data_IF_300182374440
#
_entry.id   IF_300182374440
#
_cell.length_a   1.000
_cell.length_b   1.000
_cell.length_c   1.000
_cell.angle_alpha   90.00
_cell.angle_beta   90.00
_cell.angle_gamma   90.00
#
_symmetry.space_group_name_H-M   'P 1'
#
loop_
_entity.id
_entity.type
_entity.pdbx_description
1 polymer ?
#
# COMPACT_ATOMS: atom_id res chain seq x y z
N UNK A 1 -7.62 25.00 -92.73
CA UNK A 1 -8.87 24.98 -91.49
C UNK A 1 -7.85 24.47 -90.63
N UNK A 2 -7.11 25.13 -89.88
CA UNK A 2 -7.79 25.12 -88.12
C UNK A 2 -6.99 23.66 -87.52
N UNK A 3 -5.96 23.68 -87.04
CA UNK A 3 -5.74 23.90 -85.19
C UNK A 3 -5.99 22.46 -84.05
N UNK A 4 -5.05 22.37 -84.11
CA UNK A 4 -5.07 22.63 -82.33
C UNK A 4 -5.80 21.91 -81.03
N UNK A 5 -5.78 21.16 -80.27
CA UNK A 5 -4.44 20.80 -79.35
C UNK A 5 -4.68 20.09 -78.18
N UNK A 6 -4.24 19.73 -77.38
CA UNK A 6 -4.91 18.44 -75.79
C UNK A 6 -5.87 17.93 -75.59
N UNK A 7 -5.27 16.90 -74.55
CA UNK A 7 -4.65 16.71 -73.67
C UNK A 7 -3.93 15.36 -73.47
N UNK A 8 -2.99 15.44 -73.13
CA UNK A 8 -2.07 14.35 -72.28
C UNK A 8 -2.10 14.63 -70.49
N UNK A 9 -3.07 14.05 -69.89
CA UNK A 9 -2.51 14.27 -68.25
C UNK A 9 -2.75 13.26 -67.53
N UNK A 10 -1.73 11.92 -67.65
CA UNK A 10 -1.65 10.69 -67.10
C UNK A 10 -0.74 11.80 -65.81
N UNK A 11 -1.32 12.11 -64.51
CA UNK A 11 -0.58 12.14 -63.05
C UNK A 11 -0.42 11.22 -62.57
N UNK A 12 0.84 11.34 -62.93
CA UNK A 12 1.85 10.34 -61.71
C UNK A 12 2.55 11.17 -60.80
N UNK A 13 1.67 10.95 -59.64
CA UNK A 13 2.52 11.44 -58.33
C UNK A 13 2.69 10.92 -57.62
N UNK A 14 3.93 11.06 -57.55
CA UNK A 14 5.33 10.03 -57.01
C UNK A 14 4.77 9.86 -54.99
N UNK A 15 4.04 8.79 -54.47
CA UNK A 15 3.86 9.14 -53.25
C UNK A 15 5.63 9.09 -52.26
N UNK A 16 5.96 9.88 -51.52
CA UNK A 16 7.29 9.77 -50.91
C UNK A 16 6.63 9.07 -49.96
N UNK A 17 7.55 8.09 -49.94
CA UNK A 17 7.45 6.87 -48.97
C UNK A 17 8.47 8.19 -47.56
N UNK A 18 7.57 8.28 -47.30
CA UNK A 18 8.11 9.09 -45.86
C UNK A 18 8.47 7.68 -44.75
N UNK A 19 9.92 7.70 -45.04
CA UNK A 19 10.38 6.65 -43.57
C UNK A 19 9.99 7.28 -42.32
N UNK A 20 8.99 6.94 -41.45
CA UNK A 20 8.73 8.02 -40.43
C UNK A 20 9.62 6.92 -39.81
N UNK A 21 11.07 7.08 -39.30
CA UNK A 21 11.50 6.74 -37.91
C UNK A 21 10.98 6.40 -37.17
N UNK A 22 10.01 5.85 -37.16
CA UNK A 22 9.21 5.09 -35.06
C UNK A 22 10.45 5.12 -34.38
N UNK A 23 11.24 6.01 -34.28
CA UNK A 23 11.99 5.83 -32.95
C UNK A 23 10.89 6.01 -31.84
N UNK A 24 10.21 4.33 -31.30
CA UNK A 24 9.67 3.77 -30.43
C UNK A 24 10.92 3.50 -29.53
N UNK A 25 11.11 4.63 -28.63
CA UNK A 25 11.98 5.22 -27.34
C UNK A 25 11.24 4.22 -26.47
N UNK A 26 10.77 3.35 -26.54
CA UNK A 26 10.28 2.71 -24.78
C UNK A 26 11.12 3.03 -23.88
N UNK A 27 10.24 4.47 -23.40
CA UNK A 27 10.59 5.03 -22.07
C UNK A 27 10.62 3.89 -21.05
N UNK A 28 11.92 3.27 -20.33
CA UNK A 28 11.69 2.09 -19.26
C UNK A 28 10.94 2.80 -18.50
N UNK A 29 9.84 1.93 -18.08
CA UNK A 29 8.91 1.84 -16.90
C UNK A 29 9.97 2.28 -15.70
N UNK A 30 9.88 2.84 -14.51
CA UNK A 30 10.55 2.95 -13.23
C UNK A 30 10.63 2.17 -12.66
N UNK A 31 11.53 1.51 -11.98
CA UNK A 31 11.90 0.21 -11.55
C UNK A 31 12.36 0.99 -9.78
N UNK A 32 11.94 -0.05 -8.73
CA UNK A 32 12.83 0.52 -7.63
C UNK A 32 14.04 -0.04 -8.06
N UNK A 33 15.07 0.67 -7.33
CA UNK A 33 16.37 0.26 -7.30
C UNK A 33 16.50 -0.99 -6.85
N UNK A 34 17.72 -1.78 -7.43
CA UNK A 34 17.76 -3.34 -7.17
C UNK A 34 18.00 -3.77 -5.64
N UNK A 35 19.09 -2.46 -4.33
CA UNK A 35 19.07 -2.48 -3.68
C UNK A 35 17.95 -1.75 -2.28
N UNK A 36 16.89 -1.82 -3.29
CA UNK A 36 15.91 -1.18 -2.45
C UNK A 36 14.01 -1.83 -2.69
N UNK A 37 13.21 -1.76 -1.48
CA UNK A 37 12.27 -2.23 -1.36
C UNK A 37 11.19 -0.95 -0.57
N UNK A 38 10.30 -1.28 -1.11
CA UNK A 38 9.29 0.03 -0.59
C UNK A 38 8.32 -0.52 0.75
N UNK A 39 8.49 0.23 1.77
CA UNK A 39 8.05 -0.16 2.88
C UNK A 39 6.41 0.66 3.35
N UNK A 40 5.61 0.42 3.55
CA UNK A 40 4.55 0.25 4.35
C UNK A 40 3.81 0.05 4.95
N UNK A 41 3.72 0.95 6.37
CA UNK A 41 2.92 0.46 7.73
C UNK A 41 1.58 0.34 7.15
N UNK A 42 0.64 -0.56 7.64
CA UNK A 42 -0.56 -0.40 7.65
C UNK A 42 -1.10 -1.06 8.88
N UNK A 43 -1.62 -0.09 9.87
CA UNK A 43 -2.47 -0.83 11.57
C UNK A 43 -3.78 -0.15 11.48
N UNK A 44 -4.29 -1.58 11.65
CA UNK A 44 -5.50 -1.64 12.68
C UNK A 44 -5.60 -0.86 13.96
N UNK A 45 -6.55 0.26 14.56
CA UNK A 45 -6.28 0.16 16.15
C UNK A 45 -7.89 0.08 16.04
N UNK A 46 -8.58 -0.61 17.12
CA UNK A 46 -9.84 -1.15 17.63
C UNK A 46 -9.80 -0.54 19.27
N UNK A 47 -10.40 0.78 19.51
CA UNK A 47 -10.65 1.25 20.69
C UNK A 47 -12.16 0.63 20.95
N UNK A 48 -12.04 0.80 22.14
CA UNK A 48 -13.82 0.48 22.44
C UNK A 48 -13.87 1.31 24.58
N UNK A 49 -14.91 1.59 24.37
CA UNK A 49 -15.34 2.63 25.48
C UNK A 49 -17.19 2.09 26.10
N UNK A 50 -16.99 1.38 27.19
CA UNK A 50 -18.46 1.37 27.60
C UNK A 50 -19.52 3.10 27.84
N UNK A 51 -20.33 2.51 27.57
CA UNK A 51 -21.10 4.20 27.73
C UNK A 51 -22.24 3.60 29.03
N UNK A 52 -22.78 2.08 28.91
CA UNK A 52 -23.27 1.54 30.10
C UNK A 52 -23.01 0.49 30.43
N UNK A 53 -23.26 -0.11 31.79
CA UNK A 53 -22.50 -1.43 32.25
C UNK A 53 -21.54 -1.74 32.80
N UNK A 54 -20.85 -2.68 33.20
CA UNK A 54 -19.68 -3.34 33.19
C UNK A 54 -19.13 -4.06 32.33
N UNK A 55 -18.03 -3.38 31.26
CA UNK A 55 -17.59 -4.42 30.64
C UNK A 55 -16.62 -5.74 31.02
N UNK A 56 -16.68 -7.19 29.95
CA UNK A 56 -16.29 -8.04 30.68
C UNK A 56 -14.18 -7.72 30.06
N UNK A 57 -13.10 -8.28 30.96
CA UNK A 57 -11.86 -7.71 30.55
C UNK A 57 -11.91 -8.42 28.36
N UNK A 58 -11.63 -7.17 28.31
CA UNK A 58 -11.12 -7.40 26.48
C UNK A 58 -10.06 -8.31 26.49
N UNK A 59 -9.76 -9.23 25.04
CA UNK A 59 -8.72 -9.66 25.00
C UNK A 59 -7.07 -9.15 25.04
N UNK A 60 -6.30 -9.57 25.56
CA UNK A 60 -4.89 -9.49 25.62
C UNK A 60 -4.14 -9.79 24.26
N UNK A 61 -3.39 -9.32 23.86
CA UNK A 61 -2.73 -9.59 22.49
C UNK A 61 -1.21 -9.16 22.48
N UNK A 62 -0.12 -9.94 22.20
CA UNK A 62 1.07 -9.84 22.89
C UNK A 62 2.01 -9.46 21.55
N UNK A 63 3.20 -8.28 22.01
CA UNK A 63 3.84 -7.49 21.28
C UNK A 63 4.46 -7.27 20.22
N UNK A 64 4.81 -6.38 19.52
CA UNK A 64 5.35 -5.84 18.23
C UNK A 64 6.26 -7.07 17.89
N UNK A 65 6.29 -7.50 16.92
CA UNK A 65 7.49 -8.25 15.94
C UNK A 65 8.72 -8.11 14.87
N UNK A 66 8.85 -6.83 15.37
CA UNK A 66 9.37 -5.29 14.68
C UNK A 66 9.12 -4.32 15.04
N UNK A 67 10.82 -3.51 14.85
CA UNK A 67 10.46 -2.13 15.04
C UNK A 67 11.02 -1.83 13.48
N UNK A 68 11.04 -0.02 13.54
CA UNK A 68 11.24 0.54 12.43
C UNK A 68 11.89 1.83 12.93
N UNK A 69 12.91 2.42 12.46
CA UNK A 69 13.72 3.76 13.00
C UNK A 69 13.34 4.79 11.92
N UNK A 70 12.73 5.21 11.65
CA UNK A 70 12.68 6.46 10.89
C UNK A 70 13.92 7.14 10.40
N UNK A 71 14.64 7.60 11.73
CA UNK A 71 15.90 8.64 11.78
C UNK A 71 16.65 7.98 10.57
N UNK A 72 16.95 6.19 11.00
CA UNK A 72 18.16 5.50 10.25
C UNK A 72 17.76 4.73 9.28
N UNK A 73 16.56 4.30 8.95
CA UNK A 73 15.80 3.79 7.94
C UNK A 73 16.08 2.04 8.41
N UNK A 74 16.16 1.98 9.49
CA UNK A 74 16.39 0.26 10.00
C UNK A 74 15.29 -0.17 10.87
N UNK A 75 15.04 -1.37 9.73
CA UNK A 75 13.98 -2.63 9.96
C UNK A 75 14.17 -3.81 11.05
N UNK A 76 13.78 -4.07 11.82
CA UNK A 76 14.53 -4.85 12.31
C UNK A 76 13.14 -5.95 13.12
N UNK A 77 13.52 -6.82 12.56
CA UNK A 77 12.60 -8.15 12.95
C UNK A 77 12.70 -9.11 14.17
N UNK A 78 11.64 -9.42 15.09
CA UNK A 78 12.21 -10.21 15.97
C UNK A 78 11.53 -11.03 15.82
N UNK A 79 10.74 -11.51 15.01
CA UNK A 79 9.87 -13.46 14.54
C UNK A 79 11.01 -13.44 13.13
N UNK A 80 11.99 -13.00 12.54
CA UNK A 80 12.58 -12.98 11.76
C UNK A 80 11.48 -12.97 10.72
N UNK A 81 12.16 -12.61 9.07
CA UNK A 81 11.58 -12.22 8.25
C UNK A 81 12.14 -13.30 6.95
N UNK A 82 11.36 -14.30 5.93
CA UNK A 82 12.03 -14.75 5.00
C UNK A 82 11.66 -13.92 3.49
N UNK A 83 12.84 -13.38 2.48
CA UNK A 83 12.65 -13.18 1.38
C UNK A 83 13.73 -13.56 0.65
N UNK A 84 13.55 -13.33 -0.79
CA UNK A 84 14.26 -13.38 -1.54
C UNK A 84 15.14 -11.58 -2.14
N UNK A 85 16.43 -11.51 -1.44
CA UNK A 85 16.79 -9.80 -1.87
C UNK A 85 16.54 -9.57 -3.29
N UNK A 86 16.74 -10.63 -4.15
CA UNK A 86 16.56 -10.10 -6.08
C UNK A 86 15.07 -10.09 -6.34
N UNK A 87 14.09 -10.75 -5.56
CA UNK A 87 12.63 -10.07 -6.00
C UNK A 87 11.96 -9.67 -5.00
N UNK A 88 12.51 -9.10 -3.83
CA UNK A 88 12.02 -8.01 -3.04
C UNK A 88 11.62 -6.61 -3.20
N UNK A 89 10.04 -6.47 -3.56
CA UNK A 89 9.61 -5.35 -3.99
C UNK A 89 9.19 -4.64 -3.03
N UNK A 90 8.20 -5.02 -2.01
CA UNK A 90 7.48 -4.13 -0.47
C UNK A 90 7.55 -4.82 0.47
N UNK A 91 8.05 -4.72 1.39
CA UNK A 91 7.28 -4.55 2.87
C UNK A 91 6.69 -4.51 3.10
N UNK A 92 5.29 -5.30 3.90
CA UNK A 92 4.20 -4.37 4.49
C UNK A 92 4.57 -4.98 6.20
N UNK A 93 4.56 -3.82 7.03
CA UNK A 93 4.27 -3.64 8.67
C UNK A 93 3.21 -3.66 8.45
N UNK A 94 2.96 -4.91 9.00
CA UNK A 94 0.77 -4.93 9.57
C UNK A 94 0.82 -4.85 11.00
N UNK A 95 0.14 -4.21 11.48
CA UNK A 95 -0.28 -4.14 12.77
C UNK A 95 -1.55 -4.13 13.56
N UNK A 96 -2.04 -4.42 14.50
CA UNK A 96 -3.14 -4.62 15.02
C UNK A 96 -2.84 -4.30 16.86
N UNK A 97 -3.85 -2.87 17.10
CA UNK A 97 -4.05 -2.62 18.42
C UNK A 97 -5.43 -2.34 19.40
N UNK A 98 -5.29 -3.39 20.33
CA UNK A 98 -6.47 -3.29 20.95
C UNK A 98 -6.30 -2.73 22.17
N UNK A 99 -7.10 -1.28 22.48
CA UNK A 99 -7.58 -0.68 23.60
C UNK A 99 -8.74 -0.76 24.43
N UNK A 100 -9.00 -0.42 25.51
CA UNK A 100 -10.46 -0.26 26.27
C UNK A 100 -11.38 -1.48 26.35
N UNK A 101 -12.20 -1.78 26.00
CA UNK A 101 -13.35 -2.54 25.87
C UNK A 101 -12.98 -3.80 24.71
N UNK A 102 -12.62 -3.59 23.53
CA UNK A 102 -11.80 -4.08 22.69
C UNK A 102 -10.47 -5.32 23.00
N UNK A 103 -10.38 -4.59 24.40
CA UNK A 103 -8.71 -5.75 24.56
C UNK A 103 -7.27 -4.77 24.98
N UNK A 104 -6.24 -4.91 24.82
CA UNK A 104 -5.05 -4.77 25.55
C UNK A 104 -4.47 -5.12 24.97
N UNK A 105 -3.07 -3.96 24.17
CA UNK A 105 -2.18 -4.76 23.38
C UNK A 105 -1.96 -4.30 22.24
N UNK A 106 -0.55 -4.80 21.65
CA UNK A 106 0.01 -4.66 20.46
C UNK A 106 0.26 -5.81 19.24
N UNK A 107 -0.07 -6.64 18.01
CA UNK A 107 0.37 -7.28 17.66
C UNK A 107 1.03 -6.71 16.50
N UNK A 108 2.18 -7.04 15.99
CA UNK A 108 2.68 -6.81 14.89
C UNK A 108 3.74 -7.93 13.77
N UNK A 109 3.66 -7.84 12.29
CA UNK A 109 4.57 -8.90 11.62
C UNK A 109 4.89 -8.01 10.32
N UNK A 110 6.04 -8.29 9.67
CA UNK A 110 6.26 -7.97 8.37
C UNK A 110 5.92 -9.01 7.31
N UNK A 111 5.74 -8.38 6.59
CA UNK A 111 5.13 -9.07 5.21
C UNK A 111 5.95 -8.99 4.04
N UNK A 112 6.79 -9.81 3.67
CA UNK A 112 7.14 -9.58 2.15
C UNK A 112 6.43 -10.02 0.91
N UNK A 113 6.66 -8.94 0.18
CA UNK A 113 6.34 -8.81 -1.44
C UNK A 113 6.89 -9.30 -2.34
N UNK A 114 7.23 -9.88 -3.28
CA UNK A 114 8.26 -9.68 -4.34
C UNK A 114 7.11 -9.36 -5.60
N UNK A 115 5.70 -9.84 -5.71
CA UNK A 115 4.64 -9.36 -6.74
C UNK A 115 3.92 -8.27 -6.39
N UNK A 116 3.52 -7.41 -7.70
CA UNK A 116 2.35 -6.47 -7.59
C UNK A 116 1.30 -6.67 -8.56
N UNK A 117 0.27 -6.58 -8.15
CA UNK A 117 -0.46 -6.29 -7.48
C UNK A 117 -0.83 -7.33 -5.97
N UNK A 118 -0.85 -6.96 -4.52
CA UNK A 118 -1.12 -7.57 -3.55
C UNK A 118 -2.16 -7.19 -2.77
N UNK A 119 -3.01 -8.03 -2.29
CA UNK A 119 -4.02 -7.90 -0.95
C UNK A 119 -3.42 -8.15 0.46
N UNK A 120 -4.44 -7.23 1.42
CA UNK A 120 -3.81 -7.97 2.92
C UNK A 120 -5.34 -7.19 3.51
N UNK A 121 -6.38 -7.97 3.88
CA UNK A 121 -7.64 -7.42 4.42
C UNK A 121 -8.32 -6.19 3.49
N UNK A 122 -8.72 -4.77 3.73
CA UNK A 122 -9.26 -3.98 3.08
C UNK A 122 -7.96 -3.50 1.63
N UNK A 123 -7.52 -3.57 2.37
CA UNK A 123 -5.85 -3.01 1.79
C UNK A 123 -5.09 -3.80 0.62
N UNK A 124 -5.40 -3.16 -0.99
CA UNK A 124 -4.70 -3.98 -2.00
C UNK A 124 -3.85 -2.74 -2.66
N UNK A 125 -2.70 -2.97 -2.89
CA UNK A 125 -1.63 -2.53 -3.22
C UNK A 125 -1.38 -2.75 -4.89
N UNK A 126 -1.47 -1.73 -5.43
CA UNK A 126 -1.64 -2.34 -6.80
C UNK A 126 -0.13 -2.03 -7.49
N UNK A 127 0.89 -0.73 -7.38
CA UNK A 127 1.96 -0.73 -7.93
C UNK A 127 2.90 0.34 -6.89
N UNK A 128 4.27 0.58 -7.32
CA UNK A 128 4.89 1.32 -6.79
C UNK A 128 5.58 2.55 -7.87
N UNK A 129 5.64 3.73 -7.65
CA UNK A 129 5.95 4.52 -8.50
C UNK A 129 7.19 5.54 -7.64
N UNK A 130 7.43 6.42 -8.42
CA UNK A 130 8.67 7.61 -8.23
C UNK A 130 7.75 8.37 -7.05
N UNK A 131 6.76 8.48 -6.96
CA UNK A 131 5.66 9.74 -6.38
C UNK A 131 5.28 8.51 -4.98
N UNK A 132 5.56 7.42 -5.21
CA UNK A 132 4.53 6.53 -3.72
C UNK A 132 4.25 5.42 -4.29
N UNK A 133 3.28 4.99 -3.14
CA UNK A 133 2.26 3.79 -3.77
C UNK A 133 1.07 4.07 -3.57
N UNK A 134 0.68 3.16 -5.48
CA UNK A 134 -0.69 3.71 -5.59
C UNK A 134 -1.38 1.99 -4.50
N UNK A 135 -2.26 2.56 -3.78
CA UNK A 135 -3.25 1.80 -2.96
C UNK A 135 -4.71 1.62 -3.46
N UNK A 136 -5.45 0.79 -3.41
CA UNK A 136 -7.07 0.83 -3.19
C UNK A 136 -7.88 0.71 -1.71
N UNK A 137 -8.48 1.12 -1.27
CA UNK A 137 -8.59 0.78 0.24
C UNK A 137 -10.34 1.12 -0.23
N UNK A 138 -11.11 -0.49 0.00
CA UNK A 138 -12.39 -0.23 0.06
C UNK A 138 -13.06 0.62 -1.81
N UNK A 139 -12.62 0.22 -2.42
CA UNK A 139 -12.70 0.32 -3.73
C UNK A 139 -12.84 2.26 -4.41
N UNK A 140 -11.52 3.04 -3.05
CA UNK A 140 -11.47 4.44 -3.47
C UNK A 140 -9.24 4.48 -3.72
N UNK A 141 -9.04 4.88 -4.66
CA UNK A 141 -7.70 5.41 -5.31
C UNK A 141 -7.11 5.94 -4.01
N UNK A 142 -6.34 5.21 -4.09
CA UNK A 142 -5.30 6.38 -2.90
C UNK A 142 -3.69 5.94 -3.56
N UNK A 143 -3.23 6.98 -3.29
CA UNK A 143 -1.52 7.95 -3.70
C UNK A 143 -1.05 7.96 -2.35
N UNK A 144 -0.61 6.96 -1.79
CA UNK A 144 0.33 7.12 -0.67
C UNK A 144 2.01 7.87 -0.60
N UNK A 145 1.67 9.01 -0.39
CA UNK A 145 3.30 9.81 -0.50
C UNK A 145 4.12 9.55 0.83
N UNK A 146 5.34 9.44 0.33
CA UNK A 146 6.24 9.49 1.78
C UNK A 146 5.91 10.38 3.23
N UNK A 147 5.66 9.60 3.99
CA UNK A 147 5.98 9.98 5.56
C UNK A 147 4.69 10.31 5.73
N UNK A 148 3.29 10.62 4.78
CA UNK A 148 1.75 11.38 4.70
C UNK A 148 0.82 10.10 5.08
N UNK A 149 0.07 9.93 6.59
CA UNK A 149 -0.19 8.79 7.12
C UNK A 149 -1.81 9.19 6.38
N UNK A 150 -2.49 8.41 5.52
CA UNK A 150 -3.58 8.11 5.56
C UNK A 150 -4.24 7.29 6.94
N UNK A 151 -5.59 8.12 7.15
CA UNK A 151 -6.09 7.29 8.10
C UNK A 151 -8.29 7.42 7.52
N UNK A 152 -8.56 6.30 7.88
CA UNK A 152 -9.63 5.74 7.86
C UNK A 152 -10.49 5.44 9.20
N UNK A 153 -11.65 6.07 10.31
CA UNK A 153 -12.16 6.12 11.03
C UNK A 153 -13.57 5.36 10.93
N UNK A 154 -13.97 4.65 11.93
CA UNK A 154 -15.17 4.02 11.60
C UNK A 154 -16.02 4.15 13.36
N UNK A 155 -17.26 4.47 13.72
CA UNK A 155 -17.33 4.47 14.82
C UNK A 155 -18.77 3.91 14.93
N UNK A 156 -18.91 2.63 16.20
CA UNK A 156 -20.26 1.75 15.89
C UNK A 156 -20.98 1.66 17.56
N UNK A 157 -21.93 2.04 17.95
CA UNK A 157 -22.51 1.67 19.14
C UNK A 157 -23.11 0.46 19.03
N UNK A 158 -22.46 -0.70 20.06
CA UNK A 158 -23.50 -2.20 20.16
C UNK A 158 -23.38 -2.55 21.18
N UNK A 159 -24.98 -3.63 21.76
CA UNK A 159 -24.90 -4.12 22.68
C UNK A 159 -24.55 -5.34 22.67
N UNK A 160 -23.66 -5.34 23.96
CA UNK A 160 -23.05 -6.97 24.15
C UNK A 160 -23.53 -7.57 25.34
N UNK A 161 -23.68 -8.84 25.07
CA UNK A 161 -24.03 -9.33 26.62
C UNK A 161 -22.79 -9.98 27.53
N UNK A 162 -22.97 -9.47 28.83
CA UNK A 162 -21.91 -9.70 29.90
C UNK A 162 -22.61 -10.67 31.21
N UNK A 163 -21.83 -11.20 31.88
CA UNK A 163 -22.04 -12.18 33.07
C UNK A 163 -22.82 -11.31 33.73
N UNK A 164 -23.00 -9.93 33.81
CA UNK A 164 -23.67 -9.24 34.70
C UNK A 164 -24.76 -8.29 34.11
N UNK A 165 -25.19 -8.76 32.90
CA UNK A 165 -26.02 -7.74 32.41
C UNK A 165 -25.77 -7.50 30.81
N UNK A 166 -26.74 -6.81 30.13
CA UNK A 166 -26.20 -6.12 29.12
C UNK A 166 -24.69 -4.66 29.36
N UNK A 167 -24.23 -4.74 28.42
CA UNK A 167 -23.40 -3.97 28.06
C UNK A 167 -23.58 -2.54 26.96
N UNK A 168 -23.52 -0.92 27.18
CA UNK A 168 -23.27 -0.43 25.52
C UNK A 168 -22.41 0.21 25.24
N UNK A 169 -21.17 -0.43 24.01
CA UNK A 169 -20.35 0.09 23.92
C UNK A 169 -20.58 0.64 23.05
N UNK A 170 -19.18 1.56 22.82
CA UNK A 170 -18.62 2.35 21.62
C UNK A 170 -17.45 1.65 21.11
N UNK A 171 -17.55 1.33 19.70
CA UNK A 171 -16.28 0.61 19.57
C UNK A 171 -15.88 1.60 17.76
N UNK A 172 -14.91 2.29 18.36
CA UNK A 172 -13.70 3.41 17.07
C UNK A 172 -12.81 2.08 16.72
N UNK A 173 -12.97 2.16 14.89
CA UNK A 173 -11.54 1.47 14.20
C UNK A 173 -10.78 2.12 13.61
N UNK A 174 -9.69 2.30 14.07
CA UNK A 174 -9.13 3.25 12.98
C UNK A 174 -7.63 2.46 12.24
N UNK A 175 -7.87 2.81 10.87
CA UNK A 175 -6.97 1.94 10.10
C UNK A 175 -6.35 3.54 9.60
N UNK A 176 -4.42 3.05 9.95
CA UNK A 176 -3.70 4.07 9.39
C UNK A 176 -2.79 3.42 8.60
N UNK A 177 -2.45 3.99 7.30
CA UNK A 177 -1.28 3.53 6.25
C UNK A 177 -0.32 4.53 5.65
N UNK A 178 0.97 4.47 6.19
CA UNK A 178 2.04 4.85 6.18
C UNK A 178 2.97 4.63 5.11
N UNK A 179 3.07 5.22 4.15
CA UNK A 179 4.72 4.49 2.74
C UNK A 179 5.98 5.45 3.86
N UNK A 180 6.70 4.64 4.25
CA UNK A 180 8.14 5.25 4.90
C UNK A 180 8.97 5.74 4.00
N UNK A 181 8.84 5.42 2.39
CA UNK A 181 9.52 5.73 1.34
C UNK A 181 10.29 4.42 1.11
N UNK A 182 11.41 4.77 -0.05
CA UNK A 182 12.49 3.38 -0.14
C UNK A 182 13.56 2.85 0.82
N UNK A 183 13.42 1.83 1.41
CA UNK A 183 14.49 1.47 2.14
C UNK A 183 15.52 0.36 1.44
N UNK A 184 16.67 0.42 1.76
CA UNK A 184 17.58 -0.06 1.59
C UNK A 184 17.58 -1.63 2.25
N UNK A 185 17.73 -2.57 1.84
CA UNK A 185 17.86 -3.98 1.86
C UNK A 185 18.89 -4.40 3.12
N UNK A 186 19.98 -3.66 3.12
CA UNK A 186 20.77 -4.07 4.01
C UNK A 186 20.30 -3.09 5.66
N UNK A 187 19.29 -2.73 5.61
CA UNK A 187 18.55 -1.85 6.44
C UNK A 187 17.93 -2.80 7.22
N UNK A 188 17.28 -3.80 6.59
CA UNK A 188 16.57 -5.24 7.14
C UNK A 188 17.03 -6.13 7.61
N UNK A 189 16.91 -6.42 8.99
CA UNK A 189 17.57 -7.25 9.90
C UNK A 189 16.95 -8.27 10.63
N UNK A 190 17.19 -9.31 10.62
CA UNK A 190 16.57 -10.52 11.68
C UNK A 190 16.95 -10.28 12.92
N UNK A 191 16.74 -10.26 14.10
CA UNK A 191 17.31 -10.39 15.73
C UNK A 191 16.91 -11.33 16.52
#
# INVERSE_FOLDING_TARGET
MKNFMFKILALAIMLPFVNACKVSSKVAAWQIPADEYAFIEYYQTNDGRALEGKPYPGRRIDGPTYAFNPETGELNSYAGVEYNADSLRVILGRGLVLRGTQGGGLHSRLIPHSTLPFEEGMLRVEGVTPEGVNVVWDNQPILLKVGEPWENRTVKVDTVSSPDGRVIVENTTTYTMVFHGFLKKEKLSNN
#
